data_IF_350102321499
#
_entry.id   IF_350102321499
#
_cell.length_a   1.000
_cell.length_b   1.000
_cell.length_c   1.000
_cell.angle_alpha   90.00
_cell.angle_beta   90.00
_cell.angle_gamma   90.00
#
_symmetry.space_group_name_H-M   'P 1'
#
loop_
_entity.id
_entity.type
_entity.pdbx_description
1 polymer ?
#
# COMPACT_ATOMS: atom_id res chain seq x y z
N UNK A 1 -12.90 55.74 48.00
CA UNK A 1 -11.44 56.12 48.26
C UNK A 1 -10.24 55.48 47.82
N UNK A 2 -9.42 55.42 46.51
CA UNK A 2 -8.88 56.10 46.21
C UNK A 2 -7.60 56.81 46.51
N UNK A 3 -6.51 56.66 46.11
CA UNK A 3 -5.12 56.67 45.91
C UNK A 3 -3.64 55.72 45.45
N UNK A 4 -3.41 55.34 44.44
CA UNK A 4 -2.04 56.61 44.26
C UNK A 4 -1.31 55.04 44.17
N UNK A 5 -0.11 54.50 42.97
CA UNK A 5 -0.24 55.07 42.17
C UNK A 5 1.71 55.52 42.27
N UNK A 6 2.77 55.08 41.58
CA UNK A 6 4.36 55.16 41.22
C UNK A 6 4.06 54.22 40.11
N UNK A 7 4.42 54.77 38.97
CA UNK A 7 4.98 54.14 38.00
C UNK A 7 6.44 54.52 37.90
N UNK A 8 7.88 53.99 37.76
CA UNK A 8 8.78 54.51 36.57
C UNK A 8 9.65 53.69 35.85
N UNK A 9 9.57 54.45 34.17
CA UNK A 9 10.42 54.25 33.47
C UNK A 9 10.88 52.55 33.05
N UNK A 10 10.91 52.27 31.84
CA UNK A 10 11.36 52.84 30.07
C UNK A 10 12.55 52.68 29.58
N UNK A 11 12.42 51.78 28.14
CA UNK A 11 13.44 52.05 27.47
C UNK A 11 14.08 50.32 27.08
N UNK A 12 14.64 49.76 26.22
CA UNK A 12 14.37 50.06 24.48
C UNK A 12 14.86 49.31 24.24
N UNK A 13 14.36 48.73 23.00
CA UNK A 13 15.57 48.11 21.93
C UNK A 13 16.35 47.13 21.40
N UNK A 14 15.27 46.16 20.59
CA UNK A 14 16.60 46.17 19.06
C UNK A 14 17.45 44.08 19.17
N UNK A 15 17.45 43.67 19.04
CA UNK A 15 18.44 42.35 18.26
C UNK A 15 17.10 41.37 17.13
N UNK A 16 17.26 41.71 16.15
CA UNK A 16 16.95 41.07 14.65
C UNK A 16 18.09 39.86 14.80
N UNK A 17 17.16 38.61 14.50
CA UNK A 17 17.72 37.21 13.90
C UNK A 17 16.85 36.44 13.12
N UNK A 18 16.53 36.77 11.69
CA UNK A 18 16.22 36.16 10.36
C UNK A 18 16.63 35.47 10.21
N UNK A 19 16.31 34.00 10.23
CA UNK A 19 16.37 32.80 8.88
C UNK A 19 15.01 31.56 9.27
N UNK A 20 13.71 31.45 8.31
CA UNK A 20 13.56 30.71 7.81
C UNK A 20 14.21 29.33 7.17
N UNK A 21 13.50 28.50 6.58
CA UNK A 21 13.59 27.12 6.02
C UNK A 21 14.07 25.90 7.35
N UNK A 22 13.52 24.90 7.36
CA UNK A 22 12.61 24.08 6.36
C UNK A 22 13.02 23.00 6.00
N UNK A 23 12.96 21.72 6.26
CA UNK A 23 13.01 20.25 5.28
C UNK A 23 12.51 18.94 6.26
N UNK A 24 11.61 18.85 6.47
CA UNK A 24 10.65 17.93 5.09
C UNK A 24 11.16 16.00 5.78
N UNK A 25 10.12 15.49 5.94
CA UNK A 25 10.14 14.32 5.74
C UNK A 25 9.07 13.44 6.25
N UNK A 26 8.37 12.70 5.51
CA UNK A 26 7.01 11.25 6.03
C UNK A 26 5.48 12.24 6.70
N UNK A 27 4.61 12.18 5.49
CA UNK A 27 3.18 12.68 6.04
C UNK A 27 2.41 12.98 5.22
N UNK A 28 2.53 13.03 3.82
CA UNK A 28 1.70 13.44 2.79
C UNK A 28 0.69 13.25 1.81
N UNK A 29 1.11 11.52 2.05
CA UNK A 29 0.47 10.41 1.08
C UNK A 29 -1.22 10.50 1.14
N UNK A 30 -1.48 10.37 2.82
CA UNK A 30 -3.10 10.26 3.48
C UNK A 30 -3.65 11.11 2.96
N UNK A 31 -3.22 11.75 2.86
CA UNK A 31 -4.30 13.66 2.88
C UNK A 31 -4.68 13.71 1.62
N UNK A 32 -3.98 13.50 0.11
CA UNK A 32 -4.31 14.16 -0.58
C UNK A 32 -5.35 12.69 -1.37
N UNK A 33 -5.66 11.72 -0.84
CA UNK A 33 -6.34 10.43 -1.48
C UNK A 33 -7.61 10.71 -0.73
N UNK A 34 -7.52 11.50 0.30
CA UNK A 34 -8.99 11.89 1.17
C UNK A 34 -9.73 12.72 0.50
N UNK A 35 -9.33 13.44 -0.03
CA UNK A 35 -9.94 15.05 -0.65
C UNK A 35 -10.10 14.86 -1.94
N UNK A 36 -9.25 13.68 -2.88
CA UNK A 36 -10.06 12.84 -4.28
C UNK A 36 -10.98 12.43 -4.19
N UNK A 37 -11.25 11.61 -3.35
CA UNK A 37 -12.01 10.63 -2.90
C UNK A 37 -13.80 11.31 -3.19
N UNK A 38 -13.41 12.32 -2.33
CA UNK A 38 -14.43 13.62 -2.23
C UNK A 38 -15.16 14.14 -2.94
N UNK A 39 -14.15 14.98 -4.00
CA UNK A 39 -14.42 15.41 -5.50
C UNK A 39 -14.90 14.09 -6.46
N UNK A 40 -14.99 13.39 -6.68
CA UNK A 40 -14.98 12.49 -7.74
C UNK A 40 -17.01 11.88 -7.45
N UNK A 41 -17.16 12.33 -6.00
CA UNK A 41 -18.54 11.55 -4.90
C UNK A 41 -19.33 12.79 -5.22
N UNK A 42 -18.88 14.10 -5.87
CA UNK A 42 -19.97 15.25 -5.60
C UNK A 42 -21.40 14.79 -6.73
N UNK A 43 -20.93 14.94 -7.81
CA UNK A 43 -22.41 14.53 -8.85
C UNK A 43 -23.42 13.33 -8.35
N UNK A 44 -22.85 12.30 -7.97
CA UNK A 44 -23.52 11.07 -7.46
C UNK A 44 -24.17 12.00 -6.23
N UNK A 45 -23.59 12.88 -5.20
CA UNK A 45 -24.07 13.26 -4.00
C UNK A 45 -24.86 14.49 -4.82
N UNK A 46 -25.19 14.76 -5.30
CA UNK A 46 -26.27 16.10 -6.04
C UNK A 46 -27.60 15.00 -7.04
N UNK A 47 -27.49 14.36 -7.48
CA UNK A 47 -28.23 13.61 -8.04
C UNK A 47 -28.94 12.68 -6.40
N UNK A 48 -28.54 12.29 -5.70
CA UNK A 48 -29.12 11.76 -4.68
C UNK A 48 -30.03 13.00 -3.87
N UNK A 49 -29.52 14.14 -3.87
CA UNK A 49 -30.07 14.97 -2.91
C UNK A 49 -31.60 15.58 -4.09
N UNK A 50 -31.37 15.54 -5.27
CA UNK A 50 -32.97 15.75 -6.15
C UNK A 50 -33.23 14.52 -6.06
N UNK A 51 -33.31 13.51 -6.38
CA UNK A 51 -34.08 12.45 -5.88
C UNK A 51 -34.86 12.62 -4.60
N UNK A 52 -34.09 13.21 -3.64
CA UNK A 52 -34.60 13.29 -1.99
C UNK A 52 -35.90 14.15 -2.82
N UNK A 53 -35.78 15.48 -3.33
CA UNK A 53 -36.21 16.66 -3.20
C UNK A 53 -37.83 16.03 -3.94
N UNK A 54 -37.69 15.55 -5.33
CA UNK A 54 -38.90 14.90 -6.14
C UNK A 54 -39.12 13.50 -5.32
N UNK A 55 -38.69 13.14 -4.28
CA UNK A 55 -39.40 12.44 -3.36
C UNK A 55 -40.18 12.74 -2.25
N UNK A 56 -39.95 14.08 -1.94
CA UNK A 56 -40.82 15.06 -0.94
C UNK A 56 -41.89 15.38 -1.56
N UNK A 57 -41.92 15.85 -2.70
CA UNK A 57 -42.71 16.70 -3.89
C UNK A 57 -43.91 15.39 -3.89
N UNK A 58 -43.24 14.08 -4.33
CA UNK A 58 -44.34 12.90 -4.10
C UNK A 58 -45.34 13.31 -3.58
N UNK A 59 -44.77 13.36 -1.76
CA UNK A 59 -45.51 13.13 -0.60
C UNK A 59 -46.44 13.95 -0.74
N UNK A 60 -46.05 15.41 -1.25
CA UNK A 60 -47.16 16.40 -0.75
C UNK A 60 -48.03 16.34 -1.95
N UNK A 61 -47.76 16.12 -3.06
CA UNK A 61 -48.95 15.87 -4.57
C UNK A 61 -49.43 14.41 -3.68
N UNK A 62 -49.21 13.50 -2.90
CA UNK A 62 -50.30 12.51 -2.61
C UNK A 62 -51.20 12.83 -1.34
N UNK A 63 -50.73 13.95 -0.72
CA UNK A 63 -51.42 14.23 0.43
C UNK A 63 -52.59 15.45 -0.21
N UNK A 64 -52.02 16.25 -1.50
CA UNK A 64 -53.23 17.23 -1.96
C UNK A 64 -54.37 15.99 -3.13
N UNK A 65 -54.12 14.77 -3.22
CA UNK A 65 -54.69 13.81 -3.49
C UNK A 65 -54.47 13.89 -5.39
N UNK A 66 -53.30 14.41 -5.95
CA UNK A 66 -52.88 14.17 -6.71
C UNK A 66 -52.06 13.01 -7.31
N UNK A 67 -52.54 11.82 -7.27
CA UNK A 67 -51.75 10.46 -7.99
C UNK A 67 -51.35 10.62 -8.83
N UNK A 68 -51.56 11.14 -9.92
CA UNK A 68 -51.19 11.14 -11.09
C UNK A 68 -49.58 11.70 -11.11
N UNK A 69 -49.35 12.70 -10.64
CA UNK A 69 -48.12 13.75 -10.72
C UNK A 69 -47.08 13.19 -9.73
N UNK A 70 -47.82 12.53 -8.43
CA UNK A 70 -47.42 11.54 -7.61
C UNK A 70 -46.36 10.67 -8.06
N UNK A 71 -47.03 9.89 -9.11
CA UNK A 71 -46.31 8.48 -9.41
C UNK A 71 -45.83 9.40 -10.71
N UNK A 72 -45.83 10.32 -11.09
CA UNK A 72 -44.55 11.34 -12.00
C UNK A 72 -43.38 11.65 -10.99
N UNK A 73 -43.60 12.19 -10.16
CA UNK A 73 -42.41 12.38 -8.92
C UNK A 73 -41.36 11.26 -8.64
N UNK A 74 -42.25 10.37 -8.14
CA UNK A 74 -41.90 8.93 -7.98
C UNK A 74 -40.87 8.30 -9.59
N UNK A 75 -41.21 8.09 -9.98
CA UNK A 75 -41.11 7.69 -11.19
C UNK A 75 -39.39 8.45 -11.95
N UNK A 76 -39.69 10.24 -11.54
CA UNK A 76 -38.13 10.83 -11.90
C UNK A 76 -37.39 10.84 -10.81
N UNK A 77 -38.06 10.38 -9.33
CA UNK A 77 -36.89 10.28 -8.43
C UNK A 77 -35.96 9.02 -8.27
N UNK A 78 -36.67 7.87 -8.72
CA UNK A 78 -36.22 6.18 -9.41
C UNK A 78 -35.15 7.06 -10.29
N UNK A 79 -35.37 7.35 -11.44
CA UNK A 79 -34.80 7.67 -12.61
C UNK A 79 -33.36 8.57 -12.08
N UNK A 80 -33.06 9.27 -10.93
CA UNK A 80 -32.24 10.05 -10.16
C UNK A 80 -31.36 9.12 -9.50
N UNK A 81 -31.75 8.10 -8.48
CA UNK A 81 -31.64 7.06 -8.21
C UNK A 81 -30.52 6.43 -8.97
N UNK A 82 -31.20 5.62 -9.83
CA UNK A 82 -30.28 4.98 -11.23
C UNK A 82 -29.09 5.23 -12.15
N UNK A 83 -29.06 6.67 -11.89
CA UNK A 83 -28.33 7.19 -12.41
C UNK A 83 -27.07 7.57 -11.50
N UNK A 84 -27.40 8.08 -10.02
CA UNK A 84 -26.35 7.82 -8.89
C UNK A 84 -25.76 6.45 -8.44
N UNK A 85 -26.67 5.71 -8.67
CA UNK A 85 -26.14 4.27 -8.48
C UNK A 85 -25.05 3.83 -9.64
N UNK A 86 -25.41 4.74 -11.00
CA UNK A 86 -24.35 3.75 -12.23
C UNK A 86 -23.27 4.78 -12.31
N UNK A 87 -23.39 6.06 -11.57
CA UNK A 87 -21.94 7.18 -11.12
C UNK A 87 -21.45 6.17 -10.27
N UNK A 88 -22.02 6.19 -9.16
CA UNK A 88 -21.56 5.41 -7.91
C UNK A 88 -20.64 4.18 -8.53
N UNK A 89 -21.49 3.21 -9.01
CA UNK A 89 -20.50 2.08 -9.45
C UNK A 89 -19.02 2.59 -10.32
N UNK A 90 -19.36 3.15 -11.40
CA UNK A 90 -18.20 3.55 -12.09
C UNK A 90 -16.73 4.48 -11.36
N UNK A 91 -17.83 5.60 -9.95
CA UNK A 91 -16.56 5.45 -9.22
C UNK A 91 -15.97 4.59 -8.63
N UNK A 92 -16.46 3.92 -7.84
CA UNK A 92 -16.37 2.57 -7.11
C UNK A 92 -15.91 1.66 -8.23
N UNK A 93 -15.61 1.53 -9.32
CA UNK A 93 -14.68 0.73 -10.33
C UNK A 93 -13.28 1.36 -10.50
N UNK A 94 -13.31 2.73 -11.14
CA UNK A 94 -11.74 3.65 -10.76
C UNK A 94 -11.43 3.35 -9.66
N UNK A 95 -11.68 3.62 -8.37
CA UNK A 95 -10.73 3.34 -7.33
C UNK A 95 -10.87 2.39 -6.81
N UNK A 96 -10.91 1.17 -7.14
CA UNK A 96 -10.78 -0.25 -6.94
C UNK A 96 -9.65 -0.45 -7.92
N UNK A 97 -9.58 0.24 -9.20
CA UNK A 97 -8.81 -0.26 -10.44
C UNK A 97 -7.15 0.61 -9.94
N UNK A 98 -7.50 2.38 -9.07
CA UNK A 98 -6.37 2.63 -8.52
C UNK A 98 -5.34 1.87 -7.27
N UNK A 99 -6.23 1.85 -6.54
CA UNK A 99 -6.08 0.75 -5.35
C UNK A 99 -5.24 -0.20 -5.37
N UNK A 100 -5.73 -1.17 -6.75
CA UNK A 100 -5.04 -2.37 -7.55
C UNK A 100 -3.52 -1.94 -7.96
N UNK A 101 -3.37 -0.76 -8.50
CA UNK A 101 -2.03 -0.41 -9.39
C UNK A 101 -0.88 -0.42 -8.46
N UNK A 102 -1.69 0.49 -7.03
CA UNK A 102 -0.60 0.97 -6.32
C UNK A 102 -0.54 -0.08 -5.26
N UNK A 103 -1.06 -1.12 -4.94
CA UNK A 103 -0.91 -2.53 -4.02
C UNK A 103 0.26 -3.22 -5.40
N UNK A 104 -0.19 -3.41 -6.53
CA UNK A 104 1.07 -4.30 -7.12
C UNK A 104 2.08 -3.55 -7.32
N UNK A 105 2.21 -2.00 -7.48
CA UNK A 105 3.28 -1.35 -7.84
C UNK A 105 4.17 -1.53 -5.87
N UNK A 106 3.28 -1.54 -4.94
CA UNK A 106 4.00 -1.94 -3.68
C UNK A 106 4.41 -3.03 -3.47
N UNK A 107 3.73 -3.83 -3.88
CA UNK A 107 4.02 -5.46 -3.91
C UNK A 107 5.43 -5.61 -4.46
N UNK A 108 5.54 -5.25 -6.01
CA UNK A 108 6.84 -5.55 -6.77
C UNK A 108 7.76 -4.72 -6.35
N UNK A 109 7.55 -3.69 -6.13
CA UNK A 109 8.47 -2.95 -5.02
C UNK A 109 9.37 -3.82 -3.54
N UNK A 110 8.92 -4.44 -3.10
CA UNK A 110 9.36 -5.15 -2.02
C UNK A 110 9.74 -6.53 -2.34
N UNK A 111 8.95 -7.16 -3.52
CA UNK A 111 9.58 -8.23 -4.25
C UNK A 111 11.08 -7.84 -4.86
N UNK A 112 11.10 -6.58 -5.24
CA UNK A 112 12.86 -6.69 -6.18
C UNK A 112 13.22 -6.11 -4.92
N UNK A 113 12.83 -5.55 -3.99
CA UNK A 113 13.94 -5.51 -2.89
C UNK A 113 14.07 -7.11 -1.86
N UNK A 114 13.41 -7.65 -1.83
CA UNK A 114 13.82 -9.30 -1.36
C UNK A 114 15.21 -9.90 -2.23
N UNK A 115 14.63 -9.75 -3.87
CA UNK A 115 15.75 -10.06 -4.25
C UNK A 115 17.01 -9.81 -4.32
N UNK A 116 17.11 -8.28 -4.34
CA UNK A 116 18.31 -7.54 -4.20
C UNK A 116 19.16 -8.26 -2.71
N UNK A 117 18.62 -8.54 -1.99
CA UNK A 117 18.82 -8.95 -0.46
C UNK A 117 19.04 -10.27 -0.47
N UNK A 118 18.88 -11.08 -1.24
CA UNK A 118 18.83 -12.62 -1.76
C UNK A 118 20.33 -12.74 -2.48
N UNK A 119 19.71 -12.27 -3.73
CA UNK A 119 21.40 -12.36 -4.52
C UNK A 119 22.73 -12.09 -3.37
N UNK A 120 22.77 -11.21 -2.43
CA UNK A 120 23.71 -10.76 -1.44
C UNK A 120 24.39 -11.78 -0.83
N UNK A 121 23.42 -12.15 0.13
CA UNK A 121 23.37 -13.37 0.67
C UNK A 121 23.84 -14.87 0.00
N UNK A 122 23.23 -15.04 -0.99
CA UNK A 122 23.68 -16.39 -1.79
C UNK A 122 25.16 -16.06 -2.18
N UNK A 123 25.32 -15.20 -2.26
CA UNK A 123 26.40 -14.83 -3.43
C UNK A 123 27.80 -14.81 -2.11
N UNK A 124 27.80 -14.61 -0.86
CA UNK A 124 28.21 -14.44 0.19
C UNK A 124 28.47 -15.95 1.06
N UNK A 125 27.17 -16.60 0.83
CA UNK A 125 27.73 -17.84 1.12
C UNK A 125 28.19 -18.89 0.16
N UNK A 126 27.97 -18.32 -1.25
CA UNK A 126 29.19 -19.03 -1.95
C UNK A 126 30.33 -18.52 -1.70
N UNK A 127 30.77 -17.23 -1.63
CA UNK A 127 32.28 -17.24 -0.88
C UNK A 127 32.79 -18.13 0.57
N UNK A 128 31.40 -18.07 1.12
CA UNK A 128 32.40 -18.47 2.60
C UNK A 128 31.71 -20.04 2.86
N UNK A 129 31.13 -20.52 1.08
CA UNK A 129 31.43 -21.77 1.14
C UNK A 129 33.09 -22.40 0.62
N UNK A 130 33.44 -21.81 0.06
CA UNK A 130 34.75 -21.64 -0.47
C UNK A 130 35.76 -21.56 -0.42
N UNK A 131 35.68 -21.46 1.19
CA UNK A 131 37.17 -21.65 1.89
C UNK A 131 37.26 -22.85 2.18
N UNK A 132 38.43 -23.69 2.34
CA UNK A 132 38.72 -24.76 2.22
C UNK A 132 38.67 -25.16 4.65
N UNK A 133 38.37 -26.05 4.44
CA UNK A 133 38.17 -26.86 6.15
C UNK A 133 39.33 -26.42 6.67
N UNK A 134 40.50 -26.50 6.27
CA UNK A 134 41.96 -26.48 6.83
C UNK A 134 42.43 -24.80 7.18
N UNK A 135 41.20 -24.16 6.02
CA UNK A 135 41.67 -22.47 6.50
C UNK A 135 40.45 -21.45 7.62
N UNK A 136 39.69 -22.59 7.91
CA UNK A 136 38.53 -21.99 8.20
C UNK A 136 38.84 -21.36 10.04
N UNK A 137 39.51 -20.15 10.42
CA UNK A 137 39.36 -19.90 11.38
C UNK A 137 38.00 -19.67 12.64
N UNK A 138 38.44 -18.89 13.55
CA UNK A 138 37.31 -18.51 14.43
C UNK A 138 36.07 -17.79 13.92
N UNK A 139 36.34 -17.06 12.64
CA UNK A 139 35.79 -16.23 12.16
C UNK A 139 34.65 -16.65 11.50
N UNK A 140 35.14 -17.71 10.69
CA UNK A 140 33.98 -18.37 9.57
C UNK A 140 32.61 -18.80 10.47
N UNK A 141 32.49 -19.39 11.73
CA UNK A 141 30.85 -19.27 12.06
C UNK A 141 30.44 -17.44 12.28
N UNK A 142 31.45 -16.62 12.51
CA UNK A 142 30.91 -15.26 12.94
C UNK A 142 30.39 -15.02 11.81
N UNK A 143 30.82 -14.98 10.62
CA UNK A 143 30.76 -15.03 8.97
C UNK A 143 29.27 -15.46 8.78
N UNK A 144 28.88 -17.19 8.99
CA UNK A 144 27.76 -17.57 8.83
C UNK A 144 27.05 -17.45 9.65
N UNK A 145 26.74 -16.79 10.79
CA UNK A 145 25.91 -16.13 11.48
C UNK A 145 25.57 -14.85 11.16
N UNK A 146 26.76 -13.91 10.79
CA UNK A 146 26.09 -12.55 9.94
C UNK A 146 25.12 -12.88 8.56
N UNK A 147 25.21 -14.00 8.21
CA UNK A 147 24.37 -13.91 6.70
C UNK A 147 23.01 -14.57 7.01
N UNK A 148 22.78 -15.39 8.19
CA UNK A 148 21.73 -16.09 9.21
C UNK A 148 20.96 -14.77 9.52
N UNK A 149 21.56 -13.32 10.07
CA UNK A 149 21.17 -12.14 10.89
C UNK A 149 20.58 -11.75 9.34
N UNK A 150 21.06 -11.34 8.20
CA UNK A 150 20.93 -11.04 7.11
C UNK A 150 19.55 -11.44 6.16
N UNK A 151 19.68 -12.82 6.31
CA UNK A 151 18.42 -13.55 5.81
C UNK A 151 17.15 -13.15 6.76
N UNK A 152 17.08 -13.15 7.64
CA UNK A 152 16.17 -13.30 9.12
C UNK A 152 15.53 -11.61 8.98
N UNK A 153 16.28 -11.04 7.76
CA UNK A 153 15.77 -9.83 7.88
C UNK A 153 14.66 -9.33 6.17
N UNK A 154 15.38 -10.89 5.36
CA UNK A 154 14.43 -10.86 4.06
C UNK A 154 12.95 -11.70 4.53
N UNK A 155 13.03 -12.26 5.93
CA UNK A 155 12.29 -13.19 6.22
C UNK A 155 10.73 -11.74 6.78
N UNK A 156 11.52 -10.77 7.49
CA UNK A 156 10.84 -9.65 7.98
C UNK A 156 10.10 -8.95 6.77
N UNK A 157 10.79 -8.76 5.78
CA UNK A 157 10.12 -8.25 4.13
C UNK A 157 8.83 -8.74 3.82
N UNK A 158 9.15 -10.52 4.08
CA UNK A 158 8.29 -11.28 3.33
C UNK A 158 6.87 -11.83 4.10
N UNK A 159 7.35 -11.47 5.73
CA UNK A 159 5.94 -11.30 6.30
C UNK A 159 5.17 -9.99 6.49
N UNK A 160 5.94 -8.73 6.23
CA UNK A 160 4.97 -7.64 5.37
C UNK A 160 4.47 -7.63 4.27
N UNK A 161 4.80 -8.40 3.07
CA UNK A 161 4.50 -8.40 1.97
C UNK A 161 3.07 -9.46 1.67
N UNK A 162 3.48 -10.87 2.86
CA UNK A 162 2.10 -11.72 3.12
C UNK A 162 1.28 -10.76 4.13
N UNK A 163 1.07 -9.74 5.01
CA UNK A 163 0.20 -9.21 5.78
C UNK A 163 -0.76 -8.29 4.21
N UNK A 164 0.48 -7.63 3.09
CA UNK A 164 -0.47 -6.89 2.32
C UNK A 164 -1.43 -7.54 1.53
N UNK A 165 -1.20 -8.64 1.02
CA UNK A 165 -2.09 -10.08 0.59
C UNK A 165 -3.07 -10.13 1.11
N UNK A 166 -2.62 -10.29 2.63
CA UNK A 166 -4.01 -10.96 3.27
C UNK A 166 -5.25 -9.99 3.50
N UNK A 167 -4.54 -8.78 3.67
CA UNK A 167 -5.59 -8.16 4.01
C UNK A 167 -6.06 -7.48 3.08
N UNK A 168 -6.24 -7.48 1.56
CA UNK A 168 -6.55 -7.15 0.39
C UNK A 168 -7.50 -8.07 -0.32
N UNK A 169 -7.39 -9.03 0.58
CA UNK A 169 -8.59 -10.40 0.00
C UNK A 169 -7.97 -10.92 -1.34
N UNK A 170 -6.39 -10.56 -1.43
CA UNK A 170 -5.71 -11.32 -3.09
C UNK A 170 -5.83 -12.84 -3.19
N UNK A 171 -5.70 -12.89 -4.03
CA UNK A 171 -6.34 -14.43 -4.80
C UNK A 171 -5.43 -15.59 -4.16
N UNK A 172 -6.38 -16.47 -3.41
CA UNK A 172 -5.52 -17.45 -2.46
C UNK A 172 -4.14 -18.05 -3.15
N UNK A 173 -3.91 -17.94 -4.24
CA UNK A 173 -2.68 -19.12 -4.26
C UNK A 173 -1.35 -17.87 -4.39
N UNK A 174 -1.48 -16.69 -4.35
CA UNK A 174 -0.55 -15.42 -4.61
C UNK A 174 0.06 -15.77 -2.93
N UNK A 175 -0.74 -15.65 -1.36
CA UNK A 175 -0.51 -15.03 -0.28
C UNK A 175 0.29 -17.12 0.08
N UNK A 176 -0.28 -18.03 -0.35
CA UNK A 176 0.60 -19.38 -0.29
C UNK A 176 1.98 -20.00 -0.69
N UNK A 177 2.11 -19.47 -1.98
CA UNK A 177 3.60 -19.16 -2.77
C UNK A 177 4.28 -18.20 -1.24
N UNK A 178 4.00 -17.09 -1.52
CA UNK A 178 4.73 -16.16 -0.52
C UNK A 178 5.11 -16.71 0.89
N UNK A 179 4.42 -17.71 1.57
CA UNK A 179 4.43 -17.81 2.90
C UNK A 179 5.31 -19.40 2.64
N UNK A 180 5.24 -20.01 1.37
CA UNK A 180 6.02 -20.85 0.98
C UNK A 180 7.71 -20.44 1.12
N UNK A 181 8.03 -20.12 0.31
CA UNK A 181 8.98 -18.80 0.08
C UNK A 181 9.60 -18.34 1.02
N UNK A 182 8.42 -17.50 2.63
CA UNK A 182 9.12 -17.62 3.58
C UNK A 182 9.44 -18.35 4.35
N UNK A 183 9.10 -19.43 4.33
CA UNK A 183 9.52 -20.71 5.14
C UNK A 183 10.27 -21.34 4.50
N UNK A 184 10.96 -21.68 3.39
CA UNK A 184 12.29 -21.58 2.81
C UNK A 184 13.70 -21.09 3.11
N UNK A 185 13.36 -19.72 3.61
CA UNK A 185 13.61 -18.29 3.81
C UNK A 185 14.05 -18.61 5.32
N UNK A 186 13.48 -19.28 6.19
CA UNK A 186 13.73 -19.18 7.76
C UNK A 186 14.56 -20.55 7.68
N UNK A 187 14.55 -21.79 7.22
CA UNK A 187 14.95 -23.14 6.82
C UNK A 187 16.68 -22.77 6.93
N UNK A 188 17.00 -21.69 5.49
CA UNK A 188 18.02 -20.84 5.23
C UNK A 188 18.99 -20.55 6.17
N UNK A 189 18.19 -19.44 6.79
CA UNK A 189 18.66 -18.86 8.12
C UNK A 189 19.19 -19.49 9.03
N UNK A 190 18.38 -20.82 9.34
CA UNK A 190 18.97 -21.56 10.87
C UNK A 190 19.90 -22.38 10.10
N UNK A 191 20.30 -22.53 8.97
CA UNK A 191 21.23 -23.58 8.15
C UNK A 191 22.33 -22.81 8.26
N UNK A 192 22.04 -21.68 7.88
CA UNK A 192 23.58 -20.51 7.98
C UNK A 192 23.77 -20.31 9.71
N UNK A 193 23.31 -20.49 10.32
CA UNK A 193 23.40 -19.91 11.77
C UNK A 193 24.03 -21.50 12.30
N UNK A 194 23.45 -22.23 12.04
CA UNK A 194 24.38 -23.93 11.80
C UNK A 194 25.74 -24.11 11.08
N UNK A 195 26.25 -23.19 10.38
CA UNK A 195 26.87 -22.43 9.61
C UNK A 195 27.36 -23.99 8.92
N UNK A 196 25.89 -23.96 8.42
CA UNK A 196 25.75 -25.18 7.10
C UNK A 196 25.18 -24.48 5.26
N UNK A 197 27.10 -24.01 4.95
CA UNK A 197 26.51 -23.11 4.13
C UNK A 197 26.82 -24.26 2.50
N UNK A 198 26.88 -25.58 2.77
CA UNK A 198 26.42 -26.50 1.80
C UNK A 198 25.93 -26.20 0.24
N UNK A 199 25.65 -26.98 -0.54
CA UNK A 199 24.96 -27.16 -1.45
C UNK A 199 23.04 -27.40 -1.16
N UNK A 200 23.02 -27.79 -0.41
CA UNK A 200 21.49 -27.86 -0.05
C UNK A 200 20.84 -26.08 0.57
N UNK A 201 21.65 -25.53 1.08
CA UNK A 201 21.26 -24.27 1.25
C UNK A 201 21.17 -23.60 -0.19
N UNK A 202 22.32 -23.92 -0.97
CA UNK A 202 22.95 -22.46 -1.75
C UNK A 202 21.54 -23.02 -2.88
N UNK A 203 20.84 -23.90 -2.76
CA UNK A 203 19.74 -24.84 -3.71
C UNK A 203 18.69 -24.01 -3.04
N UNK A 204 18.46 -23.89 -2.08
CA UNK A 204 17.45 -23.57 -1.07
C UNK A 204 17.27 -21.86 -1.65
N UNK A 205 18.69 -20.92 -1.69
CA UNK A 205 18.87 -19.71 -2.30
C UNK A 205 18.41 -19.84 -2.96
N UNK A 206 18.54 -20.61 -4.16
CA UNK A 206 18.28 -20.29 -5.64
C UNK A 206 17.19 -20.30 -5.75
N UNK A 207 16.32 -21.32 -5.61
CA UNK A 207 14.61 -21.76 -5.05
C UNK A 207 13.87 -20.50 -4.86
N UNK A 208 14.56 -19.56 -3.69
CA UNK A 208 14.08 -18.54 -3.47
C UNK A 208 13.84 -17.06 -4.05
N UNK A 209 15.09 -17.96 -4.78
CA UNK A 209 15.47 -16.04 -6.01
C UNK A 209 14.69 -16.47 -7.32
N UNK A 210 14.84 -17.57 -7.39
CA UNK A 210 13.65 -18.12 -8.70
C UNK A 210 12.15 -18.02 -8.23
N UNK A 211 11.34 -17.97 -7.48
CA UNK A 211 10.23 -17.71 -6.73
C UNK A 211 9.94 -16.35 -6.97
N UNK A 212 10.76 -15.75 -6.16
CA UNK A 212 11.09 -14.23 -6.27
C UNK A 212 11.17 -13.52 -7.38
N UNK A 213 11.92 -13.93 -8.74
CA UNK A 213 11.30 -13.79 -10.18
C UNK A 213 9.97 -13.63 -11.04
N UNK A 214 9.83 -15.03 -10.60
CA UNK A 214 8.41 -15.15 -10.87
C UNK A 214 6.88 -14.80 -10.20
N UNK A 215 7.38 -14.06 -9.27
CA UNK A 215 6.71 -13.07 -8.18
C UNK A 215 6.36 -11.80 -9.17
N UNK A 216 7.86 -11.36 -9.46
CA UNK A 216 7.88 -9.92 -9.36
C UNK A 216 6.95 -9.88 -11.07
N UNK A 217 7.55 -11.30 -11.87
CA UNK A 217 6.94 -10.83 -13.33
C UNK A 217 5.74 -11.34 -13.47
N UNK A 218 5.00 -11.99 -12.69
CA UNK A 218 3.45 -11.60 -12.33
C UNK A 218 2.94 -10.73 -12.13
N UNK A 219 3.66 -9.44 -11.36
CA UNK A 219 2.83 -8.28 -10.72
C UNK A 219 3.32 -7.68 -12.36
N UNK A 220 4.42 -8.18 -12.70
CA UNK A 220 4.45 -6.97 -13.45
C UNK A 220 3.18 -6.92 -15.03
N UNK A 221 3.39 -8.12 -14.82
CA UNK A 221 2.35 -8.44 -16.32
C UNK A 221 0.87 -8.03 -15.82
N UNK A 222 0.21 -8.66 -14.12
CA UNK A 222 -0.58 -8.13 -13.84
C UNK A 222 -0.72 -6.41 -14.02
N UNK A 223 0.15 -5.76 -14.13
CA UNK A 223 -0.04 -4.05 -14.03
C UNK A 223 -0.09 -3.79 -15.94
N UNK A 224 0.14 -4.66 -16.45
CA UNK A 224 0.48 -4.34 -18.15
C UNK A 224 -1.17 -4.88 -18.31
N UNK A 225 -1.75 -5.67 -18.18
CA UNK A 225 -2.67 -6.24 -17.83
C UNK A 225 -4.01 -5.32 -18.30
N UNK A 226 -3.75 -4.60 -16.65
CA UNK A 226 -4.50 -3.66 -16.31
C UNK A 226 -4.63 -2.41 -16.88
N UNK A 227 -3.37 -1.70 -17.62
CA UNK A 227 -3.12 -0.49 -18.58
C UNK A 227 -3.87 -0.26 -19.43
N UNK A 228 -3.43 -1.61 -20.65
CA UNK A 228 -4.29 -2.18 -21.20
C UNK A 228 -5.76 -2.10 -21.37
N UNK A 229 -6.31 -2.48 -20.52
CA UNK A 229 -7.65 -2.19 -20.13
C UNK A 229 -8.17 -1.34 -19.71
N UNK A 230 -7.82 -0.59 -19.33
CA UNK A 230 -7.65 0.89 -19.24
C UNK A 230 -7.92 1.54 -20.53
N UNK A 231 -6.65 1.79 -21.53
CA UNK A 231 -7.09 2.39 -22.66
C UNK A 231 -7.96 1.80 -23.90
N UNK A 232 -8.39 0.66 -23.29
CA UNK A 232 -10.07 0.10 -24.23
C UNK A 232 -10.97 0.24 -23.38
N UNK A 233 -11.06 1.24 -22.46
CA UNK A 233 -12.36 1.36 -21.76
C UNK A 233 -12.21 3.02 -22.52
N UNK A 234 -11.18 3.45 -22.67
CA UNK A 234 -11.41 4.98 -22.76
C UNK A 234 -11.03 5.13 -24.47
N UNK A 235 -11.52 4.44 -25.57
CA UNK A 235 -11.64 4.45 -26.78
C UNK A 235 -13.17 4.12 -26.89
#
# INVERSE_FOLDING_TARGET
EGKDGEGKDGEGKDGEGQSGEGQSGEGSEGGQQQQQQQQEGVPARKRIQAAEEKMKEAKQKLEEAKRKESVKAQREAEEELKQAIAELEEILRQLREEEIERMLAQLAGRFRKMKEMQLKVYEDTLRLAKVPSDKRGDDYPIRANKLSVAEQKIVLEADRALTLLLEEGSSVAFPETVQQMRDDMEDVAIRLRDTKVGRLTQGLEEEIIQTLDELIAALEKAQQDMEEQQQQQQQ
#
